data_IF_845967636010
#
_entry.id   IF_845967636010
#
_cell.length_a   1.000
_cell.length_b   1.000
_cell.length_c   1.000
_cell.angle_alpha   90.00
_cell.angle_beta   90.00
_cell.angle_gamma   90.00
#
_symmetry.space_group_name_H-M   'P 1'
#
loop_
_entity.id
_entity.type
_entity.pdbx_description
1 polymer ?
#
# COMPACT_ATOMS: atom_id res chain seq x y z
N UNK A 1 -22.80 -13.10 -22.02
CA UNK A 1 -22.59 -12.63 -20.84
C UNK A 1 -21.15 -12.12 -21.14
N UNK A 2 -20.88 -10.77 -20.97
CA UNK A 2 -19.76 -9.89 -20.91
C UNK A 2 -19.37 -10.75 -19.90
N UNK A 3 -17.72 -11.23 -19.40
CA UNK A 3 -17.63 -11.09 -18.54
C UNK A 3 -17.15 -10.29 -18.21
N UNK A 4 -17.34 -9.28 -17.51
CA UNK A 4 -16.88 -7.83 -16.74
C UNK A 4 -15.37 -8.29 -16.14
N UNK A 5 -14.32 -7.27 -16.39
CA UNK A 5 -13.00 -6.98 -15.75
C UNK A 5 -13.00 -7.03 -14.39
N UNK A 6 -12.06 -7.86 -13.84
CA UNK A 6 -12.01 -7.89 -12.42
C UNK A 6 -11.42 -6.37 -12.06
N UNK A 7 -10.66 -5.81 -12.32
CA UNK A 7 -9.96 -4.55 -12.13
C UNK A 7 -8.84 -4.44 -13.88
N UNK A 8 -9.03 -2.99 -13.71
CA UNK A 8 -7.85 -2.17 -14.86
C UNK A 8 -6.80 -2.12 -14.01
N UNK A 9 -5.42 -2.44 -14.88
CA UNK A 9 -4.17 -1.80 -14.27
C UNK A 9 -3.33 -0.92 -14.73
N UNK A 10 -2.77 -0.20 -14.08
CA UNK A 10 -2.56 1.34 -14.53
C UNK A 10 -0.77 1.25 -14.20
N UNK A 11 -0.11 1.46 -15.09
CA UNK A 11 1.60 1.97 -14.72
C UNK A 11 1.52 3.26 -14.76
N UNK A 12 1.86 3.87 -13.42
CA UNK A 12 1.81 5.43 -13.51
C UNK A 12 3.33 5.66 -13.71
N UNK A 13 3.27 6.53 -15.26
CA UNK A 13 5.25 6.60 -15.66
C UNK A 13 5.41 8.40 -16.05
N UNK A 14 6.50 9.11 -16.05
CA UNK A 14 6.73 10.22 -16.39
C UNK A 14 7.91 10.22 -17.25
N UNK A 15 9.14 9.81 -17.21
CA UNK A 15 10.45 9.77 -18.02
C UNK A 15 12.01 9.14 -17.19
N UNK A 16 11.20 7.84 -17.20
CA UNK A 16 12.31 6.51 -16.65
C UNK A 16 12.00 5.40 -17.85
N UNK A 17 12.45 5.69 -18.79
CA UNK A 17 12.14 4.60 -19.62
C UNK A 17 12.99 3.37 -19.37
N UNK A 18 13.83 2.92 -18.67
CA UNK A 18 14.76 2.12 -17.93
C UNK A 18 14.02 1.24 -17.13
N UNK A 19 13.51 2.02 -16.24
CA UNK A 19 12.12 1.66 -15.18
C UNK A 19 11.12 0.80 -15.47
N UNK A 20 10.48 1.85 -16.15
CA UNK A 20 8.86 1.09 -16.91
C UNK A 20 9.21 -0.34 -17.67
N UNK A 21 10.75 -0.35 -18.46
CA UNK A 21 10.90 -1.55 -19.02
C UNK A 21 10.98 -2.90 -18.11
N UNK A 22 11.75 -2.51 -17.24
CA UNK A 22 11.62 -3.50 -15.94
C UNK A 22 10.78 -3.75 -15.21
N UNK A 23 9.59 -2.61 -14.96
CA UNK A 23 8.50 -3.00 -14.27
C UNK A 23 7.26 -3.94 -15.54
N UNK A 24 7.30 -3.25 -16.62
CA UNK A 24 6.69 -4.06 -17.68
C UNK A 24 6.79 -5.34 -18.00
N UNK A 25 8.22 -5.82 -17.95
CA UNK A 25 8.49 -7.07 -17.79
C UNK A 25 8.17 -8.19 -16.55
N UNK A 26 8.38 -7.24 -15.68
CA UNK A 26 7.85 -8.27 -13.93
C UNK A 26 5.80 -8.89 -14.52
N UNK A 27 5.31 -7.50 -14.90
CA UNK A 27 3.87 -7.63 -14.80
C UNK A 27 3.37 -8.23 -15.61
N UNK A 28 4.26 -8.26 -17.50
CA UNK A 28 3.59 -9.06 -18.00
C UNK A 28 4.32 -10.71 -17.92
N UNK A 29 5.14 -11.00 -17.40
CA UNK A 29 5.08 -12.50 -16.27
C UNK A 29 4.12 -13.09 -16.48
N UNK A 30 3.08 -12.39 -15.23
CA UNK A 30 1.90 -12.98 -14.71
C UNK A 30 0.71 -12.09 -15.00
N UNK A 31 0.63 -10.92 -15.71
CA UNK A 31 -0.54 -10.48 -16.74
C UNK A 31 -1.24 -11.08 -17.78
N UNK A 32 -0.12 -11.23 -18.45
CA UNK A 32 -0.20 -11.71 -19.72
C UNK A 32 -1.37 -13.01 -19.92
N UNK A 33 -1.42 -14.14 -19.01
CA UNK A 33 -2.32 -15.25 -19.22
C UNK A 33 -3.55 -14.80 -18.82
N UNK A 34 -3.89 -13.85 -18.03
CA UNK A 34 -4.99 -13.15 -17.49
C UNK A 34 -5.21 -12.09 -17.96
N UNK A 35 -5.27 -11.05 -18.73
CA UNK A 35 -4.79 -10.34 -19.88
C UNK A 35 -6.36 -9.78 -19.69
N UNK A 36 -7.73 -10.25 -20.12
CA UNK A 36 -9.27 -10.64 -20.56
C UNK A 36 -9.73 -9.75 -18.62
N UNK A 37 -9.18 -10.44 -17.61
CA UNK A 37 -9.43 -10.03 -16.61
C UNK A 37 -9.00 -8.71 -15.91
N UNK A 38 -7.90 -8.50 -16.58
CA UNK A 38 -6.65 -7.33 -16.11
C UNK A 38 -6.46 -6.79 -17.46
N UNK A 39 -6.72 -6.07 -17.56
CA UNK A 39 -6.34 -4.69 -19.27
C UNK A 39 -5.39 -3.78 -18.75
N UNK A 40 -4.41 -4.16 -19.28
CA UNK A 40 -2.51 -3.23 -18.79
C UNK A 40 -2.68 -1.48 -19.33
N UNK A 41 -2.62 -0.62 -18.61
CA UNK A 41 -2.62 0.49 -18.95
C UNK A 41 -1.20 1.34 -18.39
N UNK A 42 -0.53 1.97 -19.79
CA UNK A 42 0.58 3.13 -19.21
C UNK A 42 0.15 4.19 -19.31
N UNK A 43 0.05 4.89 -17.99
CA UNK A 43 -0.37 6.56 -18.10
C UNK A 43 0.93 7.41 -17.88
N UNK A 44 1.57 7.62 -18.83
CA UNK A 44 2.64 8.76 -19.33
C UNK A 44 2.11 10.07 -18.50
N UNK A 45 2.69 10.44 -17.74
CA UNK A 45 2.63 12.26 -17.81
C UNK A 45 4.22 12.72 -18.14
N UNK A 46 3.68 13.96 -18.85
CA UNK A 46 4.47 15.07 -20.11
C UNK A 46 4.82 14.31 -20.94
N UNK A 47 5.93 14.17 -21.88
CA UNK A 47 5.99 14.14 -23.28
C UNK A 47 7.77 13.27 -23.71
N UNK A 48 8.07 12.66 -22.40
CA UNK A 48 9.42 11.85 -22.50
C UNK A 48 9.20 11.19 -23.71
N UNK A 49 9.97 11.29 -24.91
CA UNK A 49 10.23 10.18 -26.25
C UNK A 49 10.23 8.93 -25.60
N UNK A 50 11.40 8.85 -25.19
CA UNK A 50 11.81 7.25 -24.53
C UNK A 50 10.74 6.23 -23.85
N UNK A 51 10.21 7.06 -22.76
CA UNK A 51 8.76 6.69 -22.31
C UNK A 51 7.93 6.00 -22.78
N UNK A 52 7.68 7.30 -23.86
CA UNK A 52 6.99 6.65 -25.07
C UNK A 52 6.69 5.60 -26.15
N UNK A 53 7.97 6.06 -26.42
CA UNK A 53 8.64 4.65 -27.42
C UNK A 53 8.58 3.45 -26.95
N UNK A 54 9.26 3.21 -25.07
CA UNK A 54 9.15 2.21 -24.96
C UNK A 54 7.44 1.81 -24.46
N UNK A 55 6.66 2.44 -24.37
CA UNK A 55 5.23 2.04 -23.49
C UNK A 55 4.65 1.22 -24.99
N UNK A 56 4.82 2.02 -25.83
CA UNK A 56 4.41 1.63 -27.46
C UNK A 56 4.92 0.52 -28.32
N UNK A 57 6.21 0.61 -27.66
CA UNK A 57 6.61 -1.40 -28.14
C UNK A 57 5.99 -2.52 -27.61
N UNK A 58 5.11 -2.33 -26.85
CA UNK A 58 4.33 -3.33 -25.93
C UNK A 58 2.73 -3.28 -26.51
N UNK A 59 2.56 -4.55 -27.59
CA UNK A 59 1.09 -4.96 -27.94
C UNK A 59 0.47 -5.10 -27.27
N UNK A 60 0.69 -5.48 -25.92
CA UNK A 60 -0.44 -5.91 -24.49
C UNK A 60 -1.13 -4.86 -24.13
N UNK A 61 -0.87 -4.02 -23.94
CA UNK A 61 -0.88 -2.63 -23.15
C UNK A 61 -1.92 -1.40 -24.02
N UNK A 62 -2.74 -0.49 -23.45
CA UNK A 62 -3.11 0.30 -23.69
C UNK A 62 -2.15 2.14 -23.31
N UNK A 63 -1.57 3.04 -24.41
CA UNK A 63 -0.83 3.94 -23.61
C UNK A 63 -1.95 5.12 -23.82
N UNK A 64 -1.50 6.04 -22.34
CA UNK A 64 -2.32 6.75 -22.10
C UNK A 64 -1.42 8.03 -22.10
N UNK A 65 -1.82 9.45 -22.74
CA UNK A 65 -0.86 10.24 -22.56
C UNK A 65 -1.22 11.80 -21.29
N UNK A 66 -0.70 12.32 -20.55
CA UNK A 66 -1.27 13.17 -19.90
C UNK A 66 0.08 14.15 -19.89
N UNK A 67 -0.65 15.45 -20.90
CA UNK A 67 0.06 16.53 -21.00
C UNK A 67 -0.34 17.86 -20.57
N UNK A 68 0.37 18.40 -19.24
CA UNK A 68 -0.63 19.44 -18.55
C UNK A 68 0.49 20.34 -19.01
N UNK A 69 0.56 21.53 -19.33
CA UNK A 69 1.44 23.04 -19.61
C UNK A 69 0.99 23.67 -18.57
N UNK A 70 -0.04 23.83 -17.80
CA UNK A 70 -0.61 24.97 -17.26
C UNK A 70 0.58 24.97 -15.94
N UNK A 71 0.70 26.24 -15.35
CA UNK A 71 1.91 26.60 -14.52
C UNK A 71 1.63 26.09 -12.98
N UNK A 72 2.46 25.35 -12.52
CA UNK A 72 2.24 24.99 -10.90
C UNK A 72 2.30 25.89 -10.19
N UNK A 73 1.67 26.58 -9.40
CA UNK A 73 1.56 27.19 -8.09
C UNK A 73 2.05 26.75 -6.74
N UNK A 74 2.56 26.79 -6.37
CA UNK A 74 2.53 26.03 -4.32
C UNK A 74 1.69 26.68 -4.29
N UNK A 75 0.99 26.16 -3.04
CA UNK A 75 0.28 27.36 -1.88
C UNK A 75 1.36 27.49 -0.84
N UNK A 76 2.39 26.90 -1.19
CA UNK A 76 3.45 27.27 0.43
C UNK A 76 5.09 27.94 -0.06
N UNK A 77 5.90 28.66 0.32
CA UNK A 77 7.35 28.71 -0.47
C UNK A 77 8.01 26.86 0.37
N UNK A 78 9.03 26.59 -0.90
CA UNK A 78 9.56 25.58 -0.13
C UNK A 78 8.76 23.80 -0.70
N UNK A 79 7.81 24.41 -0.88
CA UNK A 79 6.87 22.98 -1.18
C UNK A 79 7.27 22.62 -2.82
N UNK A 80 7.34 21.19 -3.17
CA UNK A 80 7.95 20.57 -4.55
C UNK A 80 7.18 20.40 -5.22
N UNK A 81 7.18 21.16 -6.30
CA UNK A 81 6.54 21.05 -7.74
C UNK A 81 5.64 20.04 -8.02
N UNK A 82 7.23 18.78 -8.09
CA UNK A 82 6.58 17.70 -8.62
C UNK A 82 5.85 16.59 -8.06
N UNK A 83 5.10 17.13 -6.63
CA UNK A 83 3.99 16.46 -6.01
C UNK A 83 2.35 17.10 -6.71
N UNK A 84 2.70 17.94 -6.82
CA UNK A 84 1.50 18.57 -7.48
C UNK A 84 1.25 18.41 -8.74
N UNK A 85 2.11 17.88 -9.09
CA UNK A 85 2.62 17.23 -10.89
C UNK A 85 1.74 15.66 -10.72
N UNK A 86 2.54 15.29 -9.83
CA UNK A 86 2.42 13.61 -9.46
C UNK A 86 0.97 13.38 -9.11
N UNK A 87 0.21 14.57 -8.21
CA UNK A 87 -1.28 14.14 -7.84
C UNK A 87 -2.12 14.97 -9.19
N UNK A 88 -1.69 15.58 -9.94
CA UNK A 88 -2.49 16.24 -11.51
C UNK A 88 -2.79 15.16 -12.35
N UNK A 89 -1.44 14.15 -12.33
CA UNK A 89 -1.34 13.14 -13.15
C UNK A 89 -2.22 11.94 -12.58
N UNK A 90 -2.30 11.48 -11.32
CA UNK A 90 -3.18 10.41 -10.38
C UNK A 90 -4.63 11.13 -10.91
N UNK A 91 -5.07 11.87 -10.48
CA UNK A 91 -5.95 12.39 -10.64
C UNK A 91 -6.58 12.36 -12.12
N UNK A 92 -6.09 12.73 -13.37
CA UNK A 92 -6.15 12.90 -14.61
C UNK A 92 -5.87 10.94 -15.14
N UNK A 93 -5.44 10.38 -14.87
CA UNK A 93 -5.46 9.08 -15.44
C UNK A 93 -6.72 8.07 -14.38
N UNK A 94 -6.99 8.11 -13.03
CA UNK A 94 -7.99 7.25 -12.67
C UNK A 94 -9.33 8.22 -13.35
N UNK A 95 -9.92 9.49 -14.01
CA UNK A 95 -10.75 9.96 -14.23
C UNK A 95 -10.64 9.30 -15.70
N UNK A 96 -9.77 8.89 -16.10
CA UNK A 96 -9.65 8.40 -17.85
C UNK A 96 -10.24 7.01 -17.38
N UNK A 97 -9.31 6.42 -15.97
CA UNK A 97 -10.12 4.85 -16.30
C UNK A 97 -11.51 4.44 -15.83
N UNK A 98 -11.65 5.29 -14.65
CA UNK A 98 -13.12 5.33 -14.11
C UNK A 98 -14.19 5.48 -14.91
N UNK A 99 -14.24 6.86 -15.84
CA UNK A 99 -15.31 7.61 -16.36
C UNK A 99 -15.22 7.30 -17.87
N UNK A 100 -14.01 7.56 -18.73
CA UNK A 100 -13.94 7.01 -20.02
C UNK A 100 -14.14 5.81 -20.67
N UNK A 101 -13.14 4.73 -19.43
CA UNK A 101 -12.88 3.48 -19.83
C UNK A 101 -14.28 2.68 -19.02
N UNK A 102 -14.54 3.32 -18.04
CA UNK A 102 -16.19 2.55 -16.99
C UNK A 102 -15.49 1.44 -16.84
N UNK A 103 -14.35 1.50 -15.80
CA UNK A 103 -13.85 0.45 -15.00
C UNK A 103 -14.83 0.44 -14.00
N UNK A 104 -14.88 -1.04 -13.01
CA UNK A 104 -15.50 -0.47 -11.97
C UNK A 104 -14.01 -0.34 -10.70
N UNK A 105 -13.25 -1.10 -11.37
CA UNK A 105 -12.09 -1.26 -10.05
C UNK A 105 -10.73 -0.71 -11.24
N UNK A 106 -9.75 0.10 -11.09
CA UNK A 106 -8.20 0.01 -11.24
C UNK A 106 -7.16 -0.47 -9.70
N UNK A 107 -6.30 -1.26 -10.29
CA UNK A 107 -5.06 -1.63 -9.44
C UNK A 107 -3.45 -0.42 -9.80
N UNK A 108 -3.89 0.55 -9.46
CA UNK A 108 -2.67 1.63 -9.11
C UNK A 108 -1.08 1.05 -9.31
N UNK A 109 -0.19 1.08 -10.04
CA UNK A 109 1.35 0.48 -9.97
C UNK A 109 2.04 2.17 -10.35
N UNK A 110 3.07 1.96 -9.59
CA UNK A 110 4.18 2.83 -10.28
C UNK A 110 5.01 2.38 -11.27
N UNK A 111 6.15 3.25 -12.15
CA UNK A 111 7.01 2.83 -12.84
C UNK A 111 8.36 2.37 -12.45
N UNK A 112 8.43 2.08 -10.95
CA UNK A 112 9.84 1.49 -10.20
C UNK A 112 9.05 0.58 -9.44
N UNK A 113 8.50 -0.32 -9.82
CA UNK A 113 7.60 -1.69 -9.42
C UNK A 113 8.02 -3.14 -9.76
N UNK A 114 8.28 -4.18 -9.21
CA UNK A 114 8.33 -5.42 -9.38
C UNK A 114 7.07 -5.69 -8.61
N UNK A 115 6.34 -6.91 -9.42
CA UNK A 115 5.05 -7.56 -8.69
C UNK A 115 5.70 -9.08 -8.57
N UNK A 116 4.90 -10.27 -7.45
CA UNK A 116 5.12 -11.28 -7.07
C UNK A 116 4.01 -11.96 -7.81
N UNK A 117 4.64 -13.32 -7.84
CA UNK A 117 3.85 -14.48 -8.84
C UNK A 117 1.94 -14.76 -8.66
N UNK A 118 1.67 -14.10 -7.14
CA UNK A 118 0.50 -14.37 -6.84
C UNK A 118 -0.66 -12.98 -6.65
N UNK A 119 0.16 -12.02 -7.80
CA UNK A 119 0.05 -10.62 -7.37
C UNK A 119 -1.92 -10.41 -8.14
N UNK A 120 -2.48 -11.34 -8.90
CA UNK A 120 -3.32 -10.70 -9.76
C UNK A 120 -4.23 -11.77 -9.19
N UNK A 121 -4.30 -13.03 -8.36
CA UNK A 121 -5.10 -13.87 -7.96
C UNK A 121 -5.44 -13.08 -5.89
N UNK A 122 -4.02 -12.86 -5.49
CA UNK A 122 -4.09 -11.80 -4.28
C UNK A 122 -5.13 -10.52 -4.52
N UNK A 123 -5.39 -10.15 -5.66
CA UNK A 123 -6.14 -8.80 -6.09
C UNK A 123 -7.97 -9.31 -6.18
N UNK A 124 -7.98 -10.67 -6.95
CA UNK A 124 -8.82 -11.19 -7.50
C UNK A 124 -9.86 -11.29 -6.40
N UNK A 125 -8.85 -11.85 -5.40
CA UNK A 125 -9.09 -12.53 -3.90
C UNK A 125 -10.17 -11.28 -2.97
N UNK A 126 -9.34 -10.30 -3.00
CA UNK A 126 -9.34 -9.45 -2.44
C UNK A 126 -10.47 -8.27 -2.79
N UNK A 127 -10.74 -8.35 -4.09
CA UNK A 127 -11.81 -7.47 -4.99
C UNK A 127 -13.16 -7.93 -4.14
N UNK A 128 -13.15 -9.36 -3.83
CA UNK A 128 -14.18 -10.13 -3.27
C UNK A 128 -14.53 -9.58 -2.18
N UNK A 129 -13.75 -9.28 -1.38
CA UNK A 129 -14.03 -8.99 0.02
C UNK A 129 -14.39 -7.25 -0.16
N UNK A 130 -13.67 -6.41 -1.01
CA UNK A 130 -14.32 -4.98 -1.13
C UNK A 130 -15.65 -4.95 -1.69
N UNK A 131 -16.22 -5.70 -1.85
CA UNK A 131 -17.43 -5.95 -2.96
C UNK A 131 -18.40 -6.35 -1.42
N UNK A 132 -18.12 -6.99 -0.37
CA UNK A 132 -18.78 -7.54 0.85
C UNK A 132 -19.03 -6.15 1.66
N UNK A 133 -17.56 -6.10 2.02
CA UNK A 133 -17.34 -4.92 3.18
C UNK A 133 -17.09 -3.98 2.37
N UNK A 134 -17.89 -2.74 2.62
CA UNK A 134 -17.68 -0.94 2.86
C UNK A 134 -16.78 -0.58 3.28
N UNK A 135 -16.49 -0.87 4.66
CA UNK A 135 -15.27 -0.50 5.48
C UNK A 135 -14.24 -0.63 4.72
N UNK A 136 -13.79 -1.57 4.09
CA UNK A 136 -12.57 -1.60 3.15
C UNK A 136 -12.39 -0.72 2.26
N UNK A 137 -11.86 0.46 2.01
CA UNK A 137 -11.49 1.54 1.20
C UNK A 137 -10.87 0.89 -0.05
N UNK A 138 -9.44 0.22 0.37
CA UNK A 138 -8.41 0.04 -0.93
C UNK A 138 -7.98 -1.56 0.01
N UNK A 139 -7.03 -2.42 -1.19
CA UNK A 139 -6.36 -3.36 -0.64
C UNK A 139 -4.75 -2.52 -1.38
N UNK A 140 -3.93 -3.35 -0.32
CA UNK A 140 -2.61 -2.45 -0.93
C UNK A 140 -1.24 -3.68 -1.22
N UNK A 141 -0.75 -3.95 -1.79
CA UNK A 141 0.35 -5.40 -1.72
C UNK A 141 1.40 -5.01 -0.46
N UNK A 142 1.55 -3.70 -0.47
CA UNK A 142 2.54 -3.43 0.41
C UNK A 142 3.01 -3.27 2.25
N UNK A 143 3.73 -3.67 2.61
CA UNK A 143 3.76 -3.54 4.17
C UNK A 143 4.73 -2.26 4.20
N UNK A 144 4.91 -1.89 5.05
CA UNK A 144 6.10 -0.98 5.59
C UNK A 144 6.86 -1.44 6.25
N UNK A 145 6.57 -2.20 7.33
CA UNK A 145 7.40 -3.21 7.96
C UNK A 145 7.67 -4.77 7.19
N UNK A 146 7.87 -4.86 5.64
CA UNK A 146 7.98 -5.94 5.03
C UNK A 146 9.09 -6.29 4.79
N UNK A 147 10.37 -5.64 5.71
CA UNK A 147 11.97 -6.53 5.42
C UNK A 147 12.12 -7.27 5.43
N UNK A 148 12.74 -8.16 4.84
CA UNK A 148 12.81 -10.10 5.03
C UNK A 148 13.04 -10.38 6.72
N UNK A 149 13.70 -9.57 7.59
CA UNK A 149 13.49 -9.51 8.74
C UNK A 149 12.24 -9.64 9.74
N UNK A 150 11.37 -9.08 9.59
CA UNK A 150 10.35 -8.97 9.73
C UNK A 150 9.11 -9.51 9.32
N UNK A 151 9.03 -10.45 8.39
CA UNK A 151 8.26 -11.19 7.60
C UNK A 151 8.03 -13.02 7.67
N UNK A 152 7.22 -13.73 7.46
CA UNK A 152 7.88 -15.04 7.49
C UNK A 152 6.69 -15.70 6.59
N UNK A 153 5.05 -15.33 6.96
CA UNK A 153 4.13 -15.44 6.60
C UNK A 153 2.94 -15.61 5.14
N UNK A 154 3.97 -16.14 3.67
CA UNK A 154 2.96 -15.47 2.88
C UNK A 154 1.60 -15.36 2.99
N UNK A 155 0.81 -16.45 3.63
CA UNK A 155 -0.95 -16.38 3.80
C UNK A 155 -1.41 -15.66 4.55
N UNK A 156 -0.91 -14.88 5.31
CA UNK A 156 -1.26 -13.66 6.72
C UNK A 156 -1.66 -12.48 5.59
N UNK A 157 -2.78 -11.74 5.72
CA UNK A 157 -3.57 -10.56 5.51
C UNK A 157 -3.75 -9.76 6.92
N UNK A 158 -3.94 -8.51 6.71
CA UNK A 158 -4.13 -7.84 7.84
C UNK A 158 -5.07 -6.55 7.46
N UNK A 159 -5.80 -6.01 8.42
CA UNK A 159 -6.52 -4.65 8.09
C UNK A 159 -5.31 -3.77 8.67
N UNK A 160 -5.43 -2.55 8.50
CA UNK A 160 -4.95 -1.42 8.87
C UNK A 160 -5.69 -0.01 8.42
N UNK A 161 -5.22 0.60 9.48
CA UNK A 161 -5.81 2.16 9.53
C UNK A 161 -4.52 3.27 8.56
N UNK A 162 -3.97 2.69 8.80
CA UNK A 162 -2.51 3.37 7.77
C UNK A 162 -2.66 2.80 6.08
N UNK A 163 -2.67 4.05 5.46
CA UNK A 163 -3.06 3.72 4.17
C UNK A 163 -1.37 3.22 3.32
N UNK A 164 -0.95 2.43 3.28
CA UNK A 164 0.48 1.97 2.48
C UNK A 164 0.78 2.20 1.45
N UNK A 165 -0.23 2.77 -0.02
CA UNK A 165 -0.15 2.73 -1.22
C UNK A 165 0.53 1.87 -1.36
N UNK A 166 1.60 2.65 -2.77
CA UNK A 166 2.35 0.99 -3.31
C UNK A 166 1.92 -0.26 -3.91
N UNK A 167 1.37 -0.33 -5.12
CA UNK A 167 0.17 -1.53 -5.80
C UNK A 167 -0.77 -0.93 -4.98
N UNK A 168 -1.86 -0.99 -5.42
CA UNK A 168 -3.25 -0.38 -4.39
C UNK A 168 -4.63 -0.74 -5.53
N UNK A 169 -5.52 -1.49 -4.89
CA UNK A 169 -6.72 -1.16 -5.68
C UNK A 169 -7.65 -0.24 -5.05
N UNK A 170 -8.17 0.63 -6.15
CA UNK A 170 -9.37 1.55 -5.72
C UNK A 170 -10.88 0.97 -6.64
N UNK A 171 -12.13 1.17 -5.59
CA UNK A 171 -13.34 0.87 -6.48
C UNK A 171 -13.40 2.36 -6.99
N UNK A 172 -14.68 2.35 -8.07
CA UNK A 172 -15.03 3.53 -8.79
C UNK A 172 -15.69 4.13 -7.48
N UNK A 173 -16.48 3.47 -6.85
CA UNK A 173 -17.24 4.57 -5.74
C UNK A 173 -16.79 5.01 -4.70
N UNK A 174 -15.20 4.60 -4.48
CA UNK A 174 -14.69 5.34 -3.48
C UNK A 174 -13.92 6.42 -4.17
N UNK A 175 -13.64 6.28 -5.72
CA UNK A 175 -13.15 7.71 -6.54
C UNK A 175 -13.95 8.66 -7.02
N UNK A 176 -15.62 7.85 -7.30
CA UNK A 176 -16.15 8.98 -7.27
C UNK A 176 -16.25 10.17 -5.99
N UNK A 177 -16.08 9.80 -4.33
CA UNK A 177 -16.06 10.25 -3.66
C UNK A 177 -14.73 11.32 -3.42
N UNK A 178 -13.71 10.50 -3.90
CA UNK A 178 -12.25 11.28 -3.55
C UNK A 178 -12.04 12.20 -4.81
N UNK A 179 -12.59 12.50 -6.30
CA UNK A 179 -12.12 12.29 -6.87
C UNK A 179 -12.67 14.04 -7.26
N UNK A 180 -13.88 14.45 -6.78
CA UNK A 180 -14.20 15.48 -6.35
C UNK A 180 -14.01 16.67 -5.00
N UNK A 181 -12.75 16.25 -4.35
CA UNK A 181 -12.18 16.80 -4.02
C UNK A 181 -10.54 16.61 -3.31
N UNK A 182 -10.38 16.15 -4.81
CA UNK A 182 -8.88 15.72 -4.77
C UNK A 182 -7.55 16.65 -4.76
N UNK A 183 -6.56 16.55 -3.86
CA UNK A 183 -5.91 17.72 -3.87
C UNK A 183 -5.20 18.45 -4.97
N UNK A 184 -5.08 19.14 -4.98
CA UNK A 184 -3.69 19.90 -5.58
C UNK A 184 -2.22 19.62 -5.62
N UNK A 185 -2.47 20.03 -4.24
CA UNK A 185 -1.49 19.36 -3.28
C UNK A 185 -1.69 19.98 -2.02
N UNK A 186 -2.56 19.43 -0.44
CA UNK A 186 -3.21 19.98 0.46
C UNK A 186 -2.67 21.33 0.87
N UNK A 187 -3.45 22.25 1.60
CA UNK A 187 -2.62 23.22 2.20
C UNK A 187 -2.99 22.18 3.78
N UNK A 188 -1.66 22.82 4.22
CA UNK A 188 -1.90 22.44 6.04
C UNK A 188 -1.07 20.92 5.86
N UNK A 189 -0.18 20.78 6.28
CA UNK A 189 0.89 19.67 7.11
C UNK A 189 1.21 18.48 6.37
N UNK A 190 0.76 18.00 4.91
CA UNK A 190 0.55 16.95 4.17
C UNK A 190 1.01 17.35 2.66
N UNK A 191 1.97 17.21 1.91
CA UNK A 191 2.18 18.09 0.81
C UNK A 191 2.04 16.81 -0.28
N UNK A 192 1.41 15.75 0.13
CA UNK A 192 1.15 14.36 -1.07
C UNK A 192 0.15 13.90 -0.86
N UNK A 193 -0.39 13.03 -2.25
CA UNK A 193 -1.86 12.82 -2.39
C UNK A 193 -1.93 11.98 -1.61
N UNK A 194 -1.17 10.81 -1.13
CA UNK A 194 -1.13 9.57 -0.04
C UNK A 194 -1.24 9.91 1.30
N UNK A 195 -0.53 10.81 1.73
CA UNK A 195 -0.80 11.64 2.93
C UNK A 195 -2.07 12.29 3.32
N UNK A 196 -2.50 12.65 2.20
CA UNK A 196 -4.25 13.21 2.03
C UNK A 196 -5.14 12.35 2.53
N UNK A 197 -4.46 11.13 1.45
CA UNK A 197 -5.94 9.94 1.85
C UNK A 197 -5.78 9.65 3.11
N UNK A 198 -4.34 9.55 3.83
CA UNK A 198 -4.59 8.68 5.17
C UNK A 198 -5.16 9.62 6.19
N UNK A 199 -5.43 10.84 5.88
CA UNK A 199 -6.50 12.06 7.02
C UNK A 199 -8.16 11.15 7.27
N UNK A 200 -8.29 11.22 8.15
CA UNK A 200 -9.60 10.82 8.64
C UNK A 200 -10.64 11.45 7.94
N UNK A 201 -11.14 12.56 7.67
CA UNK A 201 -11.93 13.59 6.60
C UNK A 201 -12.09 12.48 5.55
N UNK A 202 -10.69 11.86 4.78
CA UNK A 202 -10.70 10.74 3.70
C UNK A 202 -11.25 9.63 3.65
N UNK A 203 -10.41 9.18 4.57
CA UNK A 203 -10.80 7.44 4.91
C UNK A 203 -11.91 7.36 5.42
N UNK A 204 -12.67 8.21 6.37
CA UNK A 204 -13.90 8.32 6.90
C UNK A 204 -13.66 7.02 8.24
N UNK A 205 -12.95 6.79 8.68
CA UNK A 205 -12.71 5.42 9.47
C UNK A 205 -12.58 4.23 8.81
N UNK A 206 -12.98 4.03 7.58
CA UNK A 206 -12.50 2.87 6.34
C UNK A 206 -11.08 2.28 6.48
N UNK A 207 -10.81 1.07 6.58
CA UNK A 207 -9.26 0.78 6.32
C UNK A 207 -9.01 0.49 5.30
N UNK A 208 -7.94 -0.34 5.70
CA UNK A 208 -7.21 -1.03 4.38
C UNK A 208 -6.96 -2.74 4.57
N UNK A 209 -6.64 -3.26 3.26
CA UNK A 209 -5.95 -4.81 3.17
C UNK A 209 -4.80 -4.29 3.15
N UNK A 210 -3.40 -5.18 4.29
CA UNK A 210 -2.36 -5.43 3.27
C UNK A 210 -1.60 -6.51 3.67
N UNK A 211 -0.60 -7.16 3.02
CA UNK A 211 0.04 -8.33 3.15
C UNK A 211 0.81 -8.26 4.86
N UNK A 212 0.94 -9.53 4.73
CA UNK A 212 2.40 -9.53 5.54
C UNK A 212 3.49 -9.88 4.78
N UNK A 213 3.80 -10.66 3.73
CA UNK A 213 5.01 -10.11 2.87
C UNK A 213 4.12 -9.60 1.82
N UNK A 214 5.32 -8.87 0.92
CA UNK A 214 4.99 -7.56 -0.02
C UNK A 214 4.84 -8.29 -1.11
N UNK A 215 3.73 -8.15 -1.85
CA UNK A 215 3.22 -8.66 -3.47
C UNK A 215 4.11 -7.45 -4.40
N UNK A 216 4.60 -6.31 -3.92
CA UNK A 216 5.24 -5.56 -4.69
C UNK A 216 6.62 -4.99 -4.07
N UNK A 217 7.18 -4.61 -4.55
CA UNK A 217 8.71 -4.59 -4.78
C UNK A 217 8.73 -3.15 -5.51
N UNK A 218 9.53 -1.81 -4.56
CA UNK A 218 9.88 -0.72 -5.37
C UNK A 218 11.54 -0.85 -5.39
N UNK A 219 11.95 -0.65 -6.61
CA UNK A 219 13.26 -0.95 -6.85
C UNK A 219 13.78 0.92 -7.28
N UNK A 220 13.15 1.57 -6.87
CA UNK A 220 12.95 3.43 -7.46
C UNK A 220 14.57 3.71 -6.26
N UNK A 221 15.68 3.79 -6.50
CA UNK A 221 16.58 4.04 -5.73
C UNK A 221 16.52 5.81 -5.70
N UNK A 222 16.34 6.14 -7.18
CA UNK A 222 16.32 7.74 -7.73
C UNK A 222 14.85 8.23 -7.95
N UNK A 223 14.48 9.04 -7.28
CA UNK A 223 13.12 9.62 -7.65
C UNK A 223 12.62 11.05 -6.67
N UNK A 224 11.16 11.18 -7.01
CA UNK A 224 11.32 12.71 -6.80
C UNK A 224 11.54 13.18 -5.10
N UNK A 225 11.53 11.56 -4.06
CA UNK A 225 11.88 12.21 -2.68
C UNK A 225 13.45 12.37 -2.65
N UNK A 226 13.94 12.25 -3.52
CA UNK A 226 15.69 12.33 -3.56
C UNK A 226 16.30 10.89 -2.81
N UNK A 227 15.56 9.36 -2.74
CA UNK A 227 15.90 8.15 -2.43
C UNK A 227 15.86 8.32 -1.03
N UNK A 228 15.49 9.75 -0.42
CA UNK A 228 15.02 9.18 1.82
C UNK A 228 14.44 8.25 1.64
N UNK A 229 15.15 7.59 2.83
CA UNK A 229 14.11 6.13 3.45
C UNK A 229 14.81 4.95 2.33
N UNK A 230 15.14 5.29 0.86
CA UNK A 230 14.61 4.23 0.27
C UNK A 230 16.28 2.31 0.50
N UNK A 231 17.31 2.84 0.85
CA UNK A 231 17.95 1.80 1.56
C UNK A 231 17.93 1.16 2.47
N UNK A 232 17.19 1.91 3.70
CA UNK A 232 17.14 1.52 5.39
C UNK A 232 15.84 1.04 5.13
N UNK A 233 15.05 1.60 4.58
CA UNK A 233 13.22 0.59 4.26
C UNK A 233 13.01 0.07 3.27
N UNK A 234 12.99 0.30 2.16
CA UNK A 234 12.21 0.16 1.08
C UNK A 234 13.68 -0.65 0.55
N UNK A 235 14.62 -0.90 0.39
CA UNK A 235 15.18 -2.32 -0.50
C UNK A 235 15.65 -3.07 0.25
N UNK A 236 15.39 -3.12 1.61
CA UNK A 236 15.23 -4.79 2.39
C UNK A 236 13.62 -5.57 2.01
N UNK A 237 12.89 -4.64 1.40
CA UNK A 237 11.65 -5.04 1.68
C UNK A 237 11.64 -6.75 0.70
N UNK A 238 10.38 -7.15 1.44
CA UNK A 238 10.74 -9.68 0.37
C UNK A 238 9.57 -9.19 -0.10
N UNK A 239 9.99 -8.90 -1.53
CA UNK A 239 9.28 -9.64 -2.14
C UNK A 239 8.41 -11.01 -2.21
N UNK A 240 7.15 -11.20 -1.78
CA UNK A 240 6.74 -12.51 -2.03
C UNK A 240 7.06 -13.24 -3.64
N UNK A 241 7.56 -14.61 -3.15
CA UNK A 241 8.45 -15.60 -4.40
C UNK A 241 7.14 -16.79 -3.99
N UNK A 242 6.29 -17.14 -3.09
CA UNK A 242 5.34 -18.48 -3.14
C UNK A 242 4.02 -17.88 -3.66
N UNK A 243 3.34 -19.11 -4.75
CA UNK A 243 2.17 -18.73 -4.89
C UNK A 243 1.07 -19.35 -4.43
N UNK A 244 0.65 -18.57 -3.87
CA UNK A 244 -0.59 -18.30 -2.58
C UNK A 244 -1.74 -18.49 -3.70
N UNK A 245 -2.70 -19.81 -3.35
CA UNK A 245 -3.81 -20.27 -3.81
C UNK A 245 -5.36 -19.63 -2.99
N UNK A 246 -5.13 -18.30 -3.14
CA UNK A 246 -5.92 -17.42 -1.70
C UNK A 246 -7.80 -18.01 -2.74
N UNK A 247 -7.78 -18.53 -3.85
CA UNK A 247 -8.77 -18.91 -4.01
C UNK A 247 -9.68 -19.89 -2.80
N UNK A 248 -8.82 -20.63 -2.05
CA UNK A 248 -9.23 -21.88 -1.55
C UNK A 248 -9.04 -21.28 -0.17
N UNK A 249 -8.32 -20.16 0.23
CA UNK A 249 -8.63 -19.60 1.59
C UNK A 249 -9.56 -18.69 2.22
N UNK A 250 -9.70 -19.27 3.08
CA UNK A 250 -11.11 -18.27 4.42
C UNK A 250 -10.73 -16.93 4.68
N UNK A 251 -10.83 -16.16 3.88
CA UNK A 251 -10.64 -14.52 3.94
C UNK A 251 -11.67 -13.94 4.98
N UNK A 252 -12.47 -14.55 5.59
CA UNK A 252 -13.72 -14.34 6.10
C UNK A 252 -13.52 -13.38 7.14
N UNK A 253 -12.44 -13.67 8.09
CA UNK A 253 -11.90 -13.34 8.99
C UNK A 253 -11.14 -11.98 8.72
N UNK A 254 -11.08 -11.51 7.95
CA UNK A 254 -10.96 -10.12 7.61
C UNK A 254 -12.00 -8.84 7.34
N UNK A 255 -13.43 -9.48 7.30
CA UNK A 255 -14.66 -9.11 7.21
C UNK A 255 -14.53 -8.41 8.68
N UNK A 256 -15.15 -6.83 8.33
CA UNK A 256 -15.08 -5.53 9.77
C UNK A 256 -15.16 -6.56 11.03
N UNK A 257 -16.88 -6.94 10.74
CA UNK A 257 -17.39 -7.82 11.79
C UNK A 257 -16.70 -9.13 12.90
N UNK A 258 -15.95 -9.51 11.89
CA UNK A 258 -14.99 -10.91 12.52
C UNK A 258 -13.49 -10.05 13.13
N UNK A 259 -12.59 -9.55 12.35
CA UNK A 259 -11.59 -9.14 12.71
C UNK A 259 -11.39 -8.42 12.97
N UNK A 260 -11.90 -7.67 14.43
CA UNK A 260 -11.83 -6.95 15.60
C UNK A 260 -11.55 -7.80 16.64
N UNK A 261 -12.46 -9.26 16.57
CA UNK A 261 -12.48 -10.15 17.22
C UNK A 261 -11.18 -11.17 17.17
N UNK A 262 -11.26 -11.37 15.94
CA UNK A 262 -9.72 -12.56 15.32
C UNK A 262 -8.60 -11.33 15.90
N UNK A 263 -7.74 -10.23 15.93
CA UNK A 263 -7.14 -9.60 15.78
C UNK A 263 -6.66 -9.36 17.40
N UNK A 264 -8.02 -9.34 18.10
CA UNK A 264 -8.20 -9.14 19.87
C UNK A 264 -7.46 -10.50 19.99
N UNK A 265 -8.40 -11.80 19.70
CA UNK A 265 -7.55 -12.83 20.42
C UNK A 265 -6.01 -13.05 20.00
N UNK A 266 -5.41 -12.73 19.21
CA UNK A 266 -4.15 -12.62 18.64
C UNK A 266 -3.26 -12.07 19.50
N UNK A 267 -3.55 -10.76 19.58
CA UNK A 267 -2.92 -9.86 20.64
C UNK A 267 -3.03 -10.23 22.46
N UNK A 268 -4.22 -10.68 22.99
CA UNK A 268 -4.45 -11.22 24.02
C UNK A 268 -3.99 -12.17 24.78
N UNK A 269 -3.61 -13.04 23.15
CA UNK A 269 -2.86 -14.41 23.28
C UNK A 269 -1.40 -14.38 23.50
N UNK A 270 -0.77 -12.77 22.85
CA UNK A 270 0.71 -12.78 23.20
C UNK A 270 1.15 -11.98 24.69
N UNK A 271 2.68 -12.74 24.85
CA UNK A 271 3.32 -12.67 26.40
C UNK A 271 3.45 -11.31 26.52
N UNK A 272 2.54 -10.13 27.64
CA UNK A 272 3.26 -9.05 27.60
C UNK A 272 4.81 -8.86 28.38
N UNK A 273 5.19 -8.28 27.75
CA UNK A 273 6.64 -7.72 28.04
C UNK A 273 6.82 -6.01 28.39
N UNK A 274 8.09 -6.05 29.06
CA UNK A 274 7.74 -4.40 29.55
C UNK A 274 8.90 -4.14 29.89
N UNK A 275 9.52 -3.06 29.97
CA UNK A 275 10.82 -2.04 30.51
C UNK A 275 11.84 -1.17 29.01
N UNK A 276 13.07 -1.05 29.37
CA UNK A 276 13.64 -0.20 28.49
C UNK A 276 14.33 -0.99 27.06
N UNK A 277 14.88 -1.80 27.18
CA UNK A 277 15.40 -3.06 25.97
C UNK A 277 13.98 -3.93 25.21
N UNK A 278 13.56 -3.39 25.23
CA UNK A 278 12.11 -4.15 24.33
C UNK A 278 12.59 -5.24 23.30
N UNK A 279 13.42 -4.82 22.44
CA UNK A 279 13.91 -5.74 21.32
C UNK A 279 14.99 -7.02 22.13
N UNK A 280 15.82 -6.89 22.91
CA UNK A 280 16.39 -8.04 23.24
C UNK A 280 15.43 -8.83 24.55
N UNK A 281 14.28 -8.50 25.16
CA UNK A 281 13.04 -9.31 25.90
C UNK A 281 12.75 -9.71 25.10
N UNK A 282 12.10 -9.33 23.91
CA UNK A 282 11.14 -10.67 23.16
C UNK A 282 12.16 -11.69 22.47
N UNK A 283 13.50 -11.18 22.01
CA UNK A 283 14.53 -12.01 21.24
C UNK A 283 14.57 -12.95 22.40
N UNK A 284 14.69 -13.19 23.88
CA UNK A 284 14.55 -14.24 24.93
C UNK A 284 13.38 -14.83 25.64
N UNK A 285 12.21 -14.39 24.89
CA UNK A 285 10.94 -14.85 25.03
C UNK A 285 10.91 -15.80 23.81
N UNK A 286 10.06 -16.96 24.28
CA UNK A 286 9.57 -18.27 23.48
C UNK A 286 8.03 -17.49 23.31
N UNK A 287 7.75 -17.21 21.46
CA UNK A 287 6.54 -17.11 21.00
C UNK A 287 5.86 -15.79 20.89
N UNK A 288 4.84 -15.24 20.38
CA UNK A 288 4.39 -14.06 20.57
C UNK A 288 4.14 -13.24 21.86
N UNK A 289 4.76 -11.86 21.72
CA UNK A 289 4.83 -11.03 22.57
C UNK A 289 4.13 -10.16 22.04
N UNK A 290 3.66 -9.03 23.23
CA UNK A 290 2.83 -7.46 23.16
C UNK A 290 3.74 -6.68 24.06
N UNK A 291 4.09 -5.59 23.44
CA UNK A 291 4.68 -4.58 24.07
C UNK A 291 3.98 -3.37 23.90
N UNK A 292 3.63 -2.75 25.11
CA UNK A 292 2.66 -1.58 25.02
C UNK A 292 3.62 -0.16 25.70
N UNK A 293 3.35 0.92 24.99
CA UNK A 293 3.38 2.25 24.33
C UNK A 293 3.05 2.96 25.03
N UNK A 294 3.50 3.96 25.25
CA UNK A 294 2.73 4.86 26.13
C UNK A 294 1.89 6.16 25.31
N UNK A 295 3.10 6.45 24.31
CA UNK A 295 2.58 7.90 23.18
C UNK A 295 3.49 7.71 21.81
N UNK A 296 3.49 8.84 21.28
CA UNK A 296 4.50 8.93 20.05
C UNK A 296 6.22 8.84 20.13
N UNK A 297 6.01 9.25 21.23
CA UNK A 297 7.92 8.89 21.51
C UNK A 297 8.38 8.23 21.86
N UNK A 298 7.75 7.31 22.64
CA UNK A 298 7.64 6.20 23.11
C UNK A 298 7.79 5.08 22.35
N UNK A 299 6.77 5.05 21.35
CA UNK A 299 6.59 4.30 20.21
C UNK A 299 7.70 4.34 19.32
N UNK A 300 7.97 5.65 18.83
CA UNK A 300 9.40 6.18 17.91
C UNK A 300 10.61 5.26 18.70
N UNK A 301 10.71 5.10 19.73
CA UNK A 301 12.02 4.71 20.81
C UNK A 301 12.49 3.20 20.63
N UNK A 302 10.94 2.52 20.69
CA UNK A 302 10.68 1.37 20.94
C UNK A 302 10.64 0.52 19.51
N UNK A 303 9.95 1.45 18.23
CA UNK A 303 10.31 0.96 16.96
C UNK A 303 11.70 1.13 16.49
N UNK A 304 12.46 1.87 17.34
CA UNK A 304 14.10 2.08 16.43
C UNK A 304 15.03 1.02 17.06
N UNK A 305 14.64 0.40 18.09
CA UNK A 305 15.49 -0.66 18.54
C UNK A 305 15.10 -2.02 18.06
N UNK A 306 13.76 -2.01 17.15
CA UNK A 306 13.78 -3.19 16.20
C UNK A 306 14.01 -2.75 14.78
N UNK A 307 14.26 -1.70 14.63
CA UNK A 307 14.52 -1.21 13.24
C UNK A 307 13.29 -0.93 12.37
N UNK A 308 12.17 -0.78 12.71
CA UNK A 308 11.33 -0.29 11.80
C UNK A 308 10.68 0.35 11.54
N UNK A 309 9.98 1.42 10.75
CA UNK A 309 9.51 2.15 10.22
C UNK A 309 8.76 3.25 12.08
N UNK A 310 9.49 4.37 12.20
CA UNK A 310 8.74 5.15 13.33
C UNK A 310 8.28 5.95 12.94
N UNK A 311 7.84 6.96 12.09
CA UNK A 311 7.09 7.34 11.11
C UNK A 311 5.35 6.75 11.71
N UNK A 312 4.06 8.62 11.84
CA UNK A 312 3.75 8.72 12.17
C UNK A 312 2.79 9.18 10.74
N UNK A 313 1.28 9.24 10.37
CA UNK A 313 0.97 10.09 9.40
C UNK A 313 -0.75 10.05 10.03
N UNK A 314 -0.99 10.86 10.53
CA UNK A 314 -2.48 11.56 11.24
C UNK A 314 -2.84 10.72 12.32
N UNK A 315 -1.45 10.81 13.31
CA UNK A 315 -1.87 10.19 14.52
C UNK A 315 -1.66 8.61 14.42
N UNK A 316 -1.56 8.34 13.18
CA UNK A 316 -1.38 6.46 13.04
C UNK A 316 -0.09 5.70 12.52
N UNK A 317 0.81 5.03 13.31
CA UNK A 317 1.73 4.55 13.18
C UNK A 317 1.63 3.48 11.73
N UNK A 318 2.72 3.64 10.79
CA UNK A 318 2.75 3.04 9.48
C UNK A 318 1.83 1.27 10.13
N UNK A 319 1.14 0.51 9.33
CA UNK A 319 0.64 -0.69 9.23
C UNK A 319 -0.30 -1.04 10.71
N UNK A 320 -0.48 -0.24 11.46
CA UNK A 320 -1.47 0.16 12.66
C UNK A 320 -2.68 -0.58 12.44
N UNK A 321 -3.29 -1.39 13.43
CA UNK A 321 -4.69 -1.43 13.33
C UNK A 321 -5.50 -1.09 14.75
N UNK A 322 -6.40 -0.36 14.94
CA UNK A 322 -6.65 0.59 16.48
C UNK A 322 -5.28 0.50 17.26
N UNK A 323 -4.16 0.88 16.57
CA UNK A 323 -3.02 1.29 17.14
C UNK A 323 -1.66 0.52 17.33
N UNK A 324 -2.20 -1.12 16.65
CA UNK A 324 -1.52 -2.03 16.95
C UNK A 324 -0.47 -2.19 15.79
N UNK A 325 0.39 -1.76 16.17
CA UNK A 325 1.59 -2.98 14.77
C UNK A 325 2.13 -4.15 15.13
N UNK A 326 1.93 -4.50 14.00
CA UNK A 326 2.26 -6.58 13.99
C UNK A 326 3.30 -6.36 12.75
N UNK A 327 4.67 -6.96 13.73
CA UNK A 327 5.79 -7.50 12.87
C UNK A 327 6.09 -8.67 13.24
N UNK A 328 7.08 -9.61 12.39
CA UNK A 328 7.59 -10.49 12.78
C UNK A 328 9.17 -10.45 13.65
N UNK A 329 9.58 -11.49 14.38
CA UNK A 329 10.94 -10.62 14.99
C UNK A 329 11.81 -12.57 15.47
N UNK A 330 12.69 -12.14 14.65
CA UNK A 330 13.80 -13.89 15.15
C UNK A 330 12.65 -14.76 14.76
N UNK A 331 12.55 -15.04 13.80
CA UNK A 331 11.45 -16.59 13.05
C UNK A 331 9.89 -15.76 13.54
N UNK A 332 9.53 -17.31 13.35
CA UNK A 332 7.77 -16.57 13.12
C UNK A 332 6.99 -16.13 14.17
N UNK A 333 7.80 -15.68 15.41
CA UNK A 333 7.43 -15.21 16.46
C UNK A 333 6.77 -13.82 16.22
N UNK A 334 5.95 -13.42 16.34
CA UNK A 334 5.02 -11.80 16.59
C UNK A 334 5.32 -10.93 17.32
N UNK A 335 5.77 -9.77 17.45
CA UNK A 335 5.96 -8.46 17.93
C UNK A 335 4.61 -7.76 17.87
N UNK A 336 4.20 -7.57 18.83
CA UNK A 336 2.66 -6.20 19.18
C UNK A 336 3.10 -4.96 19.75
N UNK A 337 3.38 -4.00 18.98
CA UNK A 337 3.17 -2.41 19.72
C UNK A 337 2.08 -2.53 20.12
N UNK A 338 1.59 -2.01 21.05
CA UNK A 338 0.30 -1.94 21.53
C UNK A 338 0.17 -0.71 22.42
N UNK A 339 -1.12 0.35 21.41
CA UNK A 339 -0.86 1.56 21.71
C UNK A 339 -1.55 1.99 22.95
N UNK A 340 -1.84 3.18 23.74
CA UNK A 340 -2.56 3.00 25.29
C UNK A 340 -3.61 2.68 25.25
N UNK A 341 -4.86 3.25 24.24
CA UNK A 341 -5.81 2.97 23.89
C UNK A 341 -6.21 1.55 22.92
N UNK A 342 -5.50 0.74 22.59
CA UNK A 342 -5.46 -0.28 21.78
C UNK A 342 -6.37 -0.94 22.67
N UNK A 343 -5.95 -2.04 23.69
CA UNK A 343 -6.50 -2.74 24.24
C UNK A 343 -8.32 -2.58 24.68
N UNK A 344 -8.34 -1.23 25.11
CA UNK A 344 -9.42 -1.02 24.86
C UNK A 344 -10.89 -1.20 23.86
N UNK A 345 -9.74 -0.53 22.90
CA UNK A 345 -10.77 -0.67 21.05
C UNK A 345 -10.45 -1.78 20.81
N UNK A 346 -10.08 -3.17 21.08
CA UNK A 346 -10.00 -4.30 20.51
C UNK A 346 -10.84 -5.21 21.93
N UNK A 347 -11.56 -4.17 22.60
CA UNK A 347 -12.48 -5.27 23.82
C UNK A 347 -11.72 -6.27 24.84
N UNK A 348 -10.41 -5.65 25.04
CA UNK A 348 -9.62 -7.11 25.50
C UNK A 348 -8.81 -6.29 26.98
#
# INVERSE_FOLDING_TARGET
MCQAHVAAVVIMACNRADYLERTLNSILKYQSPVAKKYPLFVSQDGSDPNVKKKAMSYKQLTFLQHVDSSPVHTERPGELIAYYKIARHYKWALDKLFYTHNFSRVIILEDDMEIAPDFFDYFEATAALMEKDKSIMAVSSWNDNGQKQFVHDPYVLYRSDFFPGLGWMLSRSTWDELSQKWPKAYPCCSTYWDDWLRLQENHKGRQFIRPEVCRTYNFGELGSSLGQFFRQYLEPIKLNDVQVDWKSMDLSYLMEDKYKDHFAQIVKSAKPISGVDAALKASNVGGDVRIKYKDQSDFERIARQFGIFEEWKDGVPRTAYKGVVVFRYRGPNSVFLVGPNSLKELGI
#
